data_IF_261057646546
#
_entry.id   IF_261057646546
#
_cell.length_a   1.000
_cell.length_b   1.000
_cell.length_c   1.000
_cell.angle_alpha   90.00
_cell.angle_beta   90.00
_cell.angle_gamma   90.00
#
_symmetry.space_group_name_H-M   'P 1'
#
loop_
_entity.id
_entity.type
_entity.pdbx_description
1 polymer ?
#
# COMPACT_ATOMS: atom_id res chain seq x y z
N UNK A 1 -1.91 -0.78 5.66
CA UNK A 1 -2.76 -1.89 6.08
C UNK A 1 -3.05 -2.85 5.13
N UNK A 2 -3.04 -3.13 4.16
CA UNK A 2 -2.88 -3.75 2.94
C UNK A 2 -1.46 -4.80 2.75
N UNK A 3 -0.39 -3.84 2.63
CA UNK A 3 1.07 -4.33 3.02
C UNK A 3 1.40 -4.65 3.75
N UNK A 4 0.88 -4.65 5.66
CA UNK A 4 0.98 -5.46 6.74
C UNK A 4 -0.34 -6.80 6.11
N UNK A 5 -0.56 -7.17 5.55
CA UNK A 5 -2.07 -8.15 5.52
C UNK A 5 -1.11 -9.45 4.37
N UNK A 6 -1.16 -8.36 3.28
CA UNK A 6 -0.29 -9.04 2.48
C UNK A 6 1.03 -9.98 2.97
N UNK A 7 2.28 -8.86 3.62
CA UNK A 7 3.25 -9.59 3.50
C UNK A 7 3.61 -9.96 5.35
N UNK A 8 2.49 -10.06 6.13
CA UNK A 8 2.70 -10.20 7.30
C UNK A 8 3.17 -9.29 8.31
N UNK A 9 3.99 -7.75 7.86
CA UNK A 9 4.73 -7.03 8.96
C UNK A 9 4.75 -6.04 8.36
N UNK A 10 4.52 -4.67 9.35
CA UNK A 10 5.30 -3.44 8.73
C UNK A 10 7.09 -3.56 9.53
N UNK A 11 7.93 -2.23 8.52
CA UNK A 11 9.09 -2.63 9.16
C UNK A 11 9.47 -1.64 10.46
N UNK A 12 8.24 -0.60 10.96
CA UNK A 12 8.68 -0.49 12.73
C UNK A 12 7.39 -0.67 13.16
N UNK A 13 7.16 -2.18 12.76
CA UNK A 13 6.04 -3.05 13.88
C UNK A 13 6.61 -3.14 15.24
N UNK A 14 8.27 -2.73 15.82
CA UNK A 14 8.46 -2.98 16.54
C UNK A 14 9.11 -1.72 17.50
N UNK A 15 9.19 -0.42 16.48
CA UNK A 15 9.50 0.77 17.29
C UNK A 15 8.61 1.57 17.94
N UNK A 16 8.88 1.48 19.13
CA UNK A 16 8.05 2.31 19.80
C UNK A 16 8.18 3.57 20.17
N UNK A 17 9.04 3.93 19.87
CA UNK A 17 9.60 5.48 19.62
C UNK A 17 8.79 6.20 18.25
N UNK A 18 7.46 7.58 18.53
CA UNK A 18 7.18 8.32 17.65
C UNK A 18 8.08 8.49 16.37
N UNK A 19 9.47 9.10 16.77
CA UNK A 19 10.39 9.31 16.18
C UNK A 19 11.00 8.57 15.21
N UNK A 20 10.97 7.58 15.75
CA UNK A 20 11.81 6.22 14.66
C UNK A 20 10.66 5.56 13.98
N UNK A 21 9.43 5.57 14.19
CA UNK A 21 8.46 4.94 13.32
C UNK A 21 8.07 6.37 12.52
N UNK A 22 8.42 7.37 12.43
CA UNK A 22 8.67 8.35 11.07
C UNK A 22 9.48 8.15 10.25
N UNK A 23 10.62 7.96 10.64
CA UNK A 23 11.92 7.46 9.87
C UNK A 23 11.56 6.19 9.28
N UNK A 24 11.41 5.34 10.03
CA UNK A 24 10.84 3.72 9.28
C UNK A 24 9.81 4.32 8.03
N UNK A 25 8.86 5.28 8.65
CA UNK A 25 8.05 5.51 7.38
C UNK A 25 8.38 5.79 5.65
N UNK A 26 9.06 6.98 6.05
CA UNK A 26 10.00 7.86 5.37
C UNK A 26 10.86 7.01 4.71
N UNK A 27 11.63 6.04 5.26
CA UNK A 27 12.69 4.78 4.32
C UNK A 27 11.80 4.20 4.28
N UNK A 28 10.86 3.75 3.82
CA UNK A 28 9.97 2.74 3.08
C UNK A 28 9.28 3.24 2.03
N UNK A 29 8.70 4.60 2.13
CA UNK A 29 8.26 5.44 1.13
C UNK A 29 8.98 5.81 -0.25
N UNK A 30 10.84 6.20 0.34
CA UNK A 30 11.66 6.29 -0.40
C UNK A 30 12.74 5.24 -0.99
N UNK A 31 13.66 5.59 -0.26
CA UNK A 31 15.15 4.26 -0.45
C UNK A 31 14.61 2.88 -0.34
N UNK A 32 13.71 2.72 0.70
CA UNK A 32 13.45 0.93 1.15
C UNK A 32 12.07 0.96 -0.24
N UNK A 33 11.61 1.53 -0.79
CA UNK A 33 10.46 1.75 -1.58
C UNK A 33 9.80 -0.58 -2.28
N UNK A 34 11.08 -0.49 -2.90
CA UNK A 34 11.74 -1.92 -3.44
C UNK A 34 11.39 -3.14 -2.71
N UNK A 35 11.85 -2.82 -1.29
CA UNK A 35 11.75 -3.96 0.10
C UNK A 35 10.44 -3.65 0.55
N UNK A 36 10.16 -2.61 0.65
CA UNK A 36 8.71 -2.32 1.34
C UNK A 36 7.78 -3.19 0.75
N UNK A 37 7.55 -3.18 -0.73
CA UNK A 37 6.43 -3.78 -1.40
C UNK A 37 7.20 -4.81 -2.33
N UNK A 38 8.40 -5.85 -1.68
CA UNK A 38 8.62 -7.04 -1.98
C UNK A 38 7.49 -7.92 -1.62
N UNK A 39 7.16 -8.91 -3.04
CA UNK A 39 5.91 -9.84 -2.92
C UNK A 39 4.44 -9.11 -2.32
N UNK A 40 4.56 -7.89 -3.07
CA UNK A 40 3.26 -7.21 -3.03
C UNK A 40 3.08 -7.08 -4.44
N UNK A 41 1.89 -7.39 -4.63
CA UNK A 41 1.40 -6.49 -6.24
C UNK A 41 1.65 -5.71 -6.43
N UNK A 42 2.09 -5.40 -8.08
CA UNK A 42 2.74 -3.71 -8.38
C UNK A 42 1.56 -3.07 -8.01
N UNK A 43 0.60 -2.70 -8.18
CA UNK A 43 -0.48 -2.08 -8.14
C UNK A 43 -0.33 -0.83 -6.51
N UNK A 44 -0.07 -2.24 -5.56
CA UNK A 44 -0.05 -1.10 -4.50
C UNK A 44 0.95 0.16 -4.35
N UNK A 45 2.07 0.03 -5.30
CA UNK A 45 3.13 1.18 -5.60
C UNK A 45 2.91 1.75 -6.20
N UNK A 46 1.70 1.56 -7.31
CA UNK A 46 0.73 2.60 -7.87
C UNK A 46 0.13 3.61 -7.43
N UNK A 47 -0.64 2.63 -6.37
CA UNK A 47 -1.66 3.16 -5.89
C UNK A 47 -0.84 4.23 -4.52
N UNK A 48 0.49 3.80 -4.19
CA UNK A 48 1.36 4.70 -3.19
C UNK A 48 1.87 6.03 -3.86
N UNK A 49 2.06 5.74 -5.23
CA UNK A 49 2.59 7.13 -6.03
C UNK A 49 1.06 8.56 -6.53
N UNK A 50 0.12 7.44 -6.82
CA UNK A 50 -0.87 8.35 -6.67
C UNK A 50 -1.50 9.08 -5.43
N UNK A 51 -1.34 8.18 -4.54
CA UNK A 51 -1.70 9.41 -2.99
C UNK A 51 -0.49 10.43 -2.80
N UNK A 52 1.00 9.67 -2.94
CA UNK A 52 1.82 10.91 -2.72
C UNK A 52 1.57 11.69 -3.69
N UNK A 53 1.00 11.97 -4.84
CA UNK A 53 0.81 13.07 -5.57
C UNK A 53 -0.47 14.09 -5.27
N UNK A 54 -0.92 13.80 -4.25
CA UNK A 54 -2.33 14.40 -3.69
C UNK A 54 -1.37 15.13 -2.90
N UNK A 55 -2.26 16.56 -2.21
CA UNK A 55 -2.08 17.92 -1.39
C UNK A 55 -3.24 17.57 -0.81
N UNK A 56 -3.37 18.59 0.40
CA UNK A 56 -4.47 18.06 1.38
C UNK A 56 -5.87 18.80 1.25
N UNK A 57 -5.53 19.23 -0.15
CA UNK A 57 -7.00 20.12 -0.54
C UNK A 57 -7.98 19.28 -1.63
N UNK A 58 -6.78 18.44 -2.65
CA UNK A 58 -7.15 17.57 -3.62
C UNK A 58 -8.23 16.70 -3.31
N UNK A 59 -9.43 16.30 -3.72
CA UNK A 59 -10.36 15.36 -3.86
C UNK A 59 -9.70 13.52 -4.53
N UNK A 60 -9.41 13.03 -3.11
CA UNK A 60 -8.47 11.44 -4.08
C UNK A 60 -9.79 11.09 -5.14
N UNK A 61 -9.15 10.78 -6.12
CA UNK A 61 -9.75 10.19 -7.29
C UNK A 61 -9.75 8.45 -7.22
N UNK A 62 -10.44 8.16 -6.16
CA UNK A 62 -10.75 6.65 -5.67
C UNK A 62 -11.09 6.04 -6.50
N UNK A 63 -11.83 6.14 -7.90
CA UNK A 63 -12.14 5.26 -8.70
C UNK A 63 -10.53 4.62 -9.71
N UNK A 64 -9.81 5.34 -9.58
CA UNK A 64 -8.38 5.07 -10.12
C UNK A 64 -7.75 3.74 -9.23
N UNK A 65 -7.95 4.25 -7.46
CA UNK A 65 -7.48 3.52 -6.70
C UNK A 65 -8.05 1.96 -6.81
N UNK A 66 -9.13 2.06 -6.92
CA UNK A 66 -10.75 0.86 -7.27
C UNK A 66 -10.25 0.19 -8.26
N UNK A 67 -9.92 0.73 -9.36
CA UNK A 67 -9.03 -0.29 -10.47
C UNK A 67 -7.85 -0.58 -10.24
N UNK A 68 -7.16 -0.16 -9.69
CA UNK A 68 -6.03 -1.04 -9.26
C UNK A 68 -6.05 -2.02 -8.34
N UNK A 69 -6.68 -1.59 -7.19
CA UNK A 69 -6.99 -3.06 -6.67
C UNK A 69 -7.79 -4.16 -7.01
N UNK A 70 -9.18 -3.71 -8.06
CA UNK A 70 -9.67 -4.75 -9.29
C UNK A 70 -8.60 -5.68 -9.71
N UNK A 71 -7.70 -4.74 -10.44
CA UNK A 71 -6.62 -5.70 -11.19
C UNK A 71 -6.00 -6.56 -9.73
N UNK A 72 -5.79 -6.47 -8.89
CA UNK A 72 -5.22 -7.26 -7.64
C UNK A 72 -5.93 -8.42 -7.37
N UNK A 73 -7.22 -8.23 -7.54
CA UNK A 73 -8.25 -9.07 -7.24
C UNK A 73 -7.98 -10.12 -8.25
N UNK A 74 -8.10 -9.94 -9.14
CA UNK A 74 -8.15 -10.69 -10.86
C UNK A 74 -6.93 -11.75 -10.51
N UNK A 75 -5.64 -10.80 -10.12
CA UNK A 75 -4.54 -11.37 -10.66
C UNK A 75 -4.18 -12.65 -9.20
N UNK A 76 -4.84 -12.17 -8.03
CA UNK A 76 -4.57 -13.32 -6.89
C UNK A 76 -5.94 -14.36 -7.28
N UNK A 77 -6.81 -14.56 -7.70
CA UNK A 77 -7.39 -14.89 -8.42
C UNK A 77 -8.63 -15.76 -7.45
N UNK A 78 -8.65 -13.91 -6.50
CA UNK A 78 -10.21 -14.17 -5.53
C UNK A 78 -11.32 -14.29 -6.45
N UNK A 79 -11.92 -15.38 -6.24
CA UNK A 79 -13.21 -15.41 -7.18
C UNK A 79 -14.20 -15.04 -6.06
N UNK A 80 -15.29 -14.13 -6.78
CA UNK A 80 -16.16 -13.55 -5.56
C UNK A 80 -17.37 -14.64 -5.42
N UNK A 81 -16.83 -15.47 -4.39
CA UNK A 81 -17.86 -16.49 -3.97
C UNK A 81 -18.75 -15.66 -2.94
N UNK A 82 -19.17 -14.74 -3.08
CA UNK A 82 -20.52 -13.76 -2.41
C UNK A 82 -21.31 -12.75 -2.95
N UNK A 83 -22.11 -13.64 -4.26
CA UNK A 83 -22.63 -12.94 -4.67
C UNK A 83 -24.37 -13.17 -3.69
N UNK A 84 -24.75 -12.66 -2.93
CA UNK A 84 -26.11 -12.12 -2.38
C UNK A 84 -25.82 -12.99 -0.79
#
# INVERSE_FOLDING_TARGET
>A
MLVEITKGSLPWRRVKERVGVQVGKQMARKAGRAQFFHNCPRQYDTILVLIDALKFEDDPKYEDLYHNLEEVRILIRICDDQLY
#
